data_IF_298727188551
#
_entry.id   IF_298727188551
#
_cell.length_a   1.000
_cell.length_b   1.000
_cell.length_c   1.000
_cell.angle_alpha   90.00
_cell.angle_beta   90.00
_cell.angle_gamma   90.00
#
_symmetry.space_group_name_H-M   'P 1'
#
loop_
_entity.id
_entity.type
_entity.pdbx_description
1 polymer ?
#
# COMPACT_ATOMS: atom_id res chain seq x y z
N UNK A 1 -15.10 2.95 2.17
CA UNK A 1 -14.10 3.34 1.98
C UNK A 1 -12.68 2.44 1.32
N UNK A 2 -12.28 2.93 0.43
CA UNK A 2 -11.33 2.24 0.18
C UNK A 2 -9.76 2.39 0.75
N UNK A 3 -8.77 1.91 0.69
CA UNK A 3 -7.30 1.92 0.88
C UNK A 3 -6.59 1.72 -0.49
N UNK A 4 -5.48 2.65 -0.38
CA UNK A 4 -4.65 2.76 -1.31
C UNK A 4 -3.14 2.34 -0.59
N UNK A 5 -2.05 1.44 -1.11
CA UNK A 5 -1.11 0.90 -0.33
C UNK A 5 0.23 1.37 -1.76
N UNK A 6 0.59 2.47 -1.11
CA UNK A 6 2.34 2.75 -1.91
C UNK A 6 3.51 1.98 -2.33
N UNK A 7 3.27 1.07 -3.32
CA UNK A 7 4.06 0.10 -3.46
C UNK A 7 5.18 -0.33 -4.35
N UNK A 8 5.10 1.05 -5.41
CA UNK A 8 5.81 1.27 -6.53
C UNK A 8 6.95 1.14 -6.72
N UNK A 9 7.47 1.55 -5.71
CA UNK A 9 9.16 2.03 -4.78
C UNK A 9 10.02 0.71 -5.77
N UNK A 10 11.33 1.24 -5.95
CA UNK A 10 12.23 0.45 -6.54
C UNK A 10 13.13 -0.11 -5.24
N UNK A 11 13.10 0.64 -4.02
CA UNK A 11 14.36 0.63 -2.93
C UNK A 11 15.57 0.44 -2.98
N UNK A 12 16.08 1.37 -3.99
CA UNK A 12 17.64 1.85 -4.31
C UNK A 12 18.01 1.96 -3.28
N UNK A 13 18.42 2.54 -2.28
CA UNK A 13 18.96 2.40 -0.99
C UNK A 13 19.29 1.46 -0.41
N UNK A 14 18.30 0.15 -0.60
CA UNK A 14 18.74 -0.92 0.23
C UNK A 14 19.42 -1.98 -0.91
N UNK A 15 20.04 -1.80 -1.91
CA UNK A 15 21.35 -2.13 -2.80
C UNK A 15 20.75 -3.54 -3.01
N UNK A 16 21.81 -4.47 -2.65
CA UNK A 16 21.23 -6.22 -2.83
C UNK A 16 20.01 -6.74 -2.46
N UNK A 17 19.52 -6.11 -1.24
CA UNK A 17 18.48 -6.62 -0.78
C UNK A 17 17.38 -6.16 -1.71
N UNK A 18 17.23 -5.42 -2.93
CA UNK A 18 15.82 -5.35 -3.55
C UNK A 18 16.42 -5.62 -5.09
N UNK A 19 17.51 -5.82 -5.61
CA UNK A 19 17.86 -6.26 -6.95
C UNK A 19 17.19 -7.05 -7.39
N UNK A 20 16.59 -8.13 -6.64
CA UNK A 20 15.40 -9.23 -7.54
C UNK A 20 14.31 -9.34 -6.92
N UNK A 21 13.91 -8.43 -5.43
CA UNK A 21 12.92 -8.68 -5.22
C UNK A 21 12.46 -7.37 -4.61
N UNK A 22 11.21 -6.96 -4.70
CA UNK A 22 10.26 -5.97 -4.52
C UNK A 22 10.38 -5.47 -3.00
N UNK A 23 10.90 -4.22 -2.52
CA UNK A 23 11.04 -3.46 -1.33
C UNK A 23 9.80 -4.14 -0.53
N UNK A 24 8.50 -3.95 -0.65
CA UNK A 24 7.48 -4.53 0.05
C UNK A 24 7.65 -6.24 0.42
N UNK A 25 8.30 -6.73 -0.63
CA UNK A 25 8.10 -8.80 0.35
C UNK A 25 9.34 -8.42 0.72
N UNK A 26 10.38 -7.71 1.17
CA UNK A 26 11.41 -8.53 2.33
C UNK A 26 10.43 -8.35 3.69
N UNK A 27 11.34 -9.55 3.87
CA UNK A 27 10.83 -10.21 5.35
C UNK A 27 11.47 -9.29 6.66
N UNK A 28 10.39 -9.14 7.52
CA UNK A 28 10.83 -8.29 8.97
C UNK A 28 10.08 -9.65 9.76
N UNK A 29 10.97 -10.22 10.83
CA UNK A 29 10.24 -11.14 12.08
C UNK A 29 9.51 -12.12 11.09
N UNK A 30 10.06 -12.80 9.86
CA UNK A 30 9.60 -14.16 9.12
C UNK A 30 8.04 -13.61 8.16
N UNK A 31 7.79 -12.36 7.94
CA UNK A 31 6.52 -11.60 7.29
C UNK A 31 6.89 -10.59 6.47
N UNK A 32 6.41 -10.63 5.26
CA UNK A 32 6.66 -9.40 4.24
C UNK A 32 6.01 -8.19 4.94
N UNK A 33 6.85 -7.38 4.70
CA UNK A 33 6.35 -6.00 4.56
C UNK A 33 5.05 -5.64 4.45
N UNK A 34 4.37 -6.41 3.26
CA UNK A 34 2.92 -5.84 2.96
C UNK A 34 2.02 -6.49 3.57
N UNK A 35 2.18 -7.56 3.68
CA UNK A 35 1.45 -8.62 5.11
C UNK A 35 0.95 -7.68 6.09
N UNK A 36 2.12 -6.89 7.07
CA UNK A 36 1.40 -6.63 8.30
C UNK A 36 0.48 -5.29 8.15
N UNK A 37 0.69 -4.50 6.56
CA UNK A 37 -0.12 -3.40 6.09
C UNK A 37 -1.61 -3.83 6.09
N UNK A 38 -1.90 -5.18 5.18
CA UNK A 38 -2.97 -5.95 4.69
C UNK A 38 -4.01 -6.67 5.57
N UNK A 39 -3.40 -7.44 6.73
CA UNK A 39 -3.67 -7.36 8.04
C UNK A 39 -4.34 -6.86 8.76
N UNK A 40 -3.53 -5.51 9.24
CA UNK A 40 -4.13 -4.39 9.51
C UNK A 40 -5.00 -3.81 8.93
N UNK A 41 -5.44 -3.27 7.79
CA UNK A 41 -6.28 -3.31 6.94
C UNK A 41 -7.79 -3.97 6.94
N UNK A 42 -7.32 -5.45 6.96
CA UNK A 42 -8.73 -6.41 7.06
C UNK A 42 -9.10 -6.12 8.59
N UNK A 43 -8.37 -6.01 9.69
CA UNK A 43 -8.42 -5.87 10.98
C UNK A 43 -9.46 -4.89 11.21
N UNK A 44 -9.15 -3.48 10.63
CA UNK A 44 -9.65 -2.10 10.85
C UNK A 44 -10.84 -2.30 9.60
N UNK A 45 -11.19 -3.00 9.52
CA UNK A 45 -13.23 -3.49 8.54
C UNK A 45 -12.60 -2.68 7.16
N UNK A 46 -11.40 -2.89 6.43
CA UNK A 46 -11.48 -2.57 4.93
C UNK A 46 -11.51 -3.83 4.06
N UNK A 47 -11.73 -3.62 3.29
CA UNK A 47 -12.16 -4.42 1.99
C UNK A 47 -11.86 -4.30 0.58
N UNK A 48 -11.79 -3.40 -0.06
CA UNK A 48 -11.15 -2.74 -1.20
C UNK A 48 -9.85 -2.27 -1.32
N UNK A 49 -8.92 -3.01 -1.25
CA UNK A 49 -6.87 -2.32 -1.27
C UNK A 49 -6.78 -1.75 -3.02
N UNK A 50 -6.45 -0.58 -3.07
CA UNK A 50 -5.51 -0.53 -4.11
C UNK A 50 -4.13 -0.63 -3.98
N UNK A 51 -3.48 -0.64 -4.83
CA UNK A 51 -2.11 -1.30 -4.59
C UNK A 51 -1.30 -1.14 -5.90
N UNK A 52 -0.08 0.21 -5.83
CA UNK A 52 -0.20 0.98 -6.76
C UNK A 52 1.71 -0.02 -7.38
N UNK A 53 2.48 -0.63 -8.38
CA UNK A 53 3.07 -1.36 -8.76
C UNK A 53 3.89 -0.99 -9.87
N UNK A 54 5.48 -0.62 -9.89
CA UNK A 54 6.19 -0.90 -10.83
C UNK A 54 7.01 -1.56 -11.29
N UNK A 55 8.08 -1.82 -10.04
CA UNK A 55 9.15 -2.35 -10.25
C UNK A 55 8.83 -3.82 -9.50
N UNK A 56 9.19 -4.94 -10.09
CA UNK A 56 8.54 -6.28 -9.79
C UNK A 56 7.87 -6.52 -9.74
N UNK A 57 6.28 -5.91 -10.68
CA UNK A 57 4.80 -6.18 -9.99
C UNK A 57 4.65 -7.23 -10.01
N UNK A 58 5.04 -8.32 -11.21
CA UNK A 58 4.37 -9.64 -11.27
C UNK A 58 4.78 -10.81 -9.94
N UNK A 59 5.97 -10.15 -9.57
CA UNK A 59 6.27 -10.57 -8.51
C UNK A 59 5.26 -10.38 -6.78
N UNK A 60 4.93 -9.19 -6.92
CA UNK A 60 3.97 -8.77 -5.83
C UNK A 60 2.49 -9.06 -6.46
N UNK A 61 2.22 -9.13 -7.55
CA UNK A 61 1.18 -10.21 -7.92
C UNK A 61 1.30 -11.33 -7.24
N UNK A 62 1.86 -12.14 -7.40
CA UNK A 62 1.66 -13.69 -7.92
C UNK A 62 1.95 -14.02 -6.28
N UNK A 63 3.04 -13.12 -5.55
CA UNK A 63 2.89 -13.70 -3.54
C UNK A 63 1.21 -12.79 -3.32
N UNK A 64 0.85 -12.07 -3.32
CA UNK A 64 -0.47 -11.51 -2.97
C UNK A 64 -1.90 -12.31 -3.51
N UNK A 65 -1.58 -12.90 -4.83
CA UNK A 65 -2.94 -12.94 -5.50
C UNK A 65 -4.01 -11.97 -5.15
N UNK A 66 -5.62 -13.00 -4.79
CA UNK A 66 -6.43 -11.82 -5.14
C UNK A 66 -7.10 -11.36 -3.97
N UNK A 67 -6.27 -11.29 -2.49
CA UNK A 67 -6.48 -11.56 -1.63
C UNK A 67 -7.01 -11.66 -0.74
N UNK A 68 -7.78 -13.18 -1.00
CA UNK A 68 -8.42 -13.88 0.05
C UNK A 68 -8.41 -14.09 1.16
N UNK A 69 -6.67 -14.84 1.24
CA UNK A 69 -6.25 -14.90 2.19
C UNK A 69 -6.09 -13.81 3.62
N UNK A 70 -6.08 -12.67 2.89
CA UNK A 70 -6.38 -11.92 3.70
C UNK A 70 -8.08 -11.19 4.00
N UNK A 71 -8.71 -11.65 3.15
CA UNK A 71 -10.23 -11.67 3.67
C UNK A 71 -10.25 -10.54 2.82
N UNK A 72 -9.76 -10.28 1.89
CA UNK A 72 -9.48 -8.34 1.39
C UNK A 72 -9.88 -8.76 -0.41
N UNK A 73 -10.42 -7.96 -0.90
CA UNK A 73 -10.06 -7.79 -2.76
C UNK A 73 -8.77 -6.94 -2.50
N UNK A 74 -8.28 -7.35 -3.10
CA UNK A 74 -7.14 -6.64 -3.97
C UNK A 74 -7.48 -6.16 -5.63
N UNK A 75 -6.49 -4.35 -5.72
CA UNK A 75 -6.97 -4.07 -6.90
C UNK A 75 -5.53 -3.65 -7.46
N UNK A 76 -4.92 -3.73 -8.20
CA UNK A 76 -3.34 -3.51 -9.22
C UNK A 76 -3.80 -2.18 -9.59
N UNK A 77 -3.15 -1.65 -9.55
CA UNK A 77 -2.58 -0.17 -10.49
C UNK A 77 -0.91 -0.25 -10.83
N UNK A 78 -1.01 -1.12 -11.74
CA UNK A 78 0.33 -1.09 -12.72
C UNK A 78 0.51 -0.13 -13.09
N UNK A 79 2.18 0.89 -13.27
CA UNK A 79 2.50 1.82 -13.57
C UNK A 79 3.93 1.52 -14.47
N UNK A 80 3.63 1.97 -16.00
CA UNK A 80 4.63 1.76 -17.14
C UNK A 80 6.18 1.66 -16.53
N UNK A 81 6.05 3.07 -16.09
CA UNK A 81 7.39 3.68 -15.52
C UNK A 81 6.74 4.32 -14.08
N UNK A 82 7.76 4.78 -12.94
CA UNK A 82 7.61 5.32 -11.22
C UNK A 82 6.79 6.79 -12.12
N UNK A 83 5.83 7.02 -11.60
CA UNK A 83 5.31 8.41 -11.49
C UNK A 83 5.42 8.71 -10.07
N UNK A 84 5.77 8.12 -8.98
CA UNK A 84 6.15 8.82 -7.78
C UNK A 84 4.43 9.29 -6.92
N UNK A 85 4.62 9.74 -5.79
CA UNK A 85 3.27 9.34 -4.77
C UNK A 85 1.75 9.87 -5.34
N UNK A 86 2.36 11.38 -5.87
CA UNK A 86 1.11 11.73 -6.34
C UNK A 86 0.40 11.58 -7.82
N UNK A 87 1.45 11.22 -8.86
CA UNK A 87 1.20 10.47 -9.92
C UNK A 87 0.78 8.96 -10.08
N UNK A 88 1.39 8.42 -8.56
CA UNK A 88 0.85 6.82 -8.94
C UNK A 88 -0.59 7.50 -8.17
N UNK A 89 -1.14 7.68 -7.08
CA UNK A 89 -2.31 7.97 -6.92
C UNK A 89 -3.34 8.63 -8.01
N UNK A 90 -3.08 9.42 -8.65
CA UNK A 90 -3.83 10.03 -9.99
C UNK A 90 -4.10 8.45 -10.68
N UNK A 91 -3.11 8.10 -11.05
CA UNK A 91 -3.23 6.86 -12.10
C UNK A 91 -3.79 5.57 -11.64
N UNK A 92 -3.80 5.97 -10.06
CA UNK A 92 -5.00 4.87 -9.65
C UNK A 92 -6.79 5.45 -8.96
N UNK A 93 -7.00 6.41 -9.42
CA UNK A 93 -8.43 7.08 -8.96
C UNK A 93 -9.10 6.31 -9.59
N UNK A 94 -9.29 5.76 -10.89
CA UNK A 94 -10.21 4.81 -11.65
C UNK A 94 -10.79 3.36 -10.71
N UNK A 95 -9.95 3.47 -9.66
CA UNK A 95 -10.05 1.89 -8.76
C UNK A 95 -10.54 2.67 -7.59
N UNK A 96 -9.86 3.91 -7.45
CA UNK A 96 -10.17 4.17 -6.19
C UNK A 96 -11.61 4.90 -6.15
N UNK A 97 -12.31 5.51 -6.74
CA UNK A 97 -13.23 5.78 -6.98
C UNK A 97 -13.56 7.50 -6.53
N UNK A 98 -14.68 7.74 -6.53
CA UNK A 98 -15.07 9.39 -6.03
C UNK A 98 -14.80 9.49 -4.63
N UNK A 99 -14.73 8.67 -3.58
CA UNK A 99 -14.97 8.60 -2.46
C UNK A 99 -13.84 9.04 -1.67
N UNK A 100 -13.83 9.30 -0.29
CA UNK A 100 -12.77 9.43 0.13
C UNK A 100 -12.36 8.12 0.60
N UNK A 101 -10.30 8.13 0.33
CA UNK A 101 -9.65 6.82 0.97
C UNK A 101 -8.58 6.98 1.59
N UNK A 102 -8.13 6.30 2.23
CA UNK A 102 -7.02 6.43 3.25
C UNK A 102 -5.42 5.73 1.53
N UNK A 103 -4.68 6.42 2.00
CA UNK A 103 -3.39 6.30 1.52
C UNK A 103 -2.13 6.12 2.49
N UNK A 104 -1.56 4.72 1.86
CA UNK A 104 -0.22 4.08 2.92
C UNK A 104 1.04 4.27 2.79
N UNK A 105 1.82 4.12 2.77
CA UNK A 105 3.24 3.38 2.29
C UNK A 105 3.44 2.29 2.95
N UNK A 106 3.39 1.15 1.68
CA UNK A 106 3.68 -0.33 2.29
C UNK A 106 5.27 -0.69 2.84
N UNK A 107 5.69 0.55 2.53
CA UNK A 107 7.22 0.29 3.30
C UNK A 107 7.76 0.52 4.16
N UNK A 108 6.81 1.05 4.94
CA UNK A 108 6.72 2.28 6.46
C UNK A 108 5.93 1.03 7.69
N UNK A 109 6.54 0.15 7.98
CA UNK A 109 5.82 -0.30 9.71
C UNK A 109 5.56 0.72 10.42
N UNK A 110 4.54 0.04 11.09
CA UNK A 110 3.56 1.61 11.74
C UNK A 110 2.48 0.65 12.63
N UNK A 111 2.27 0.98 14.16
CA UNK A 111 1.67 0.71 15.37
C UNK A 111 0.55 1.65 14.97
N UNK A 112 0.31 2.58 14.36
CA UNK A 112 -0.91 3.58 14.42
C UNK A 112 -2.27 2.31 14.38
N UNK A 113 -3.33 2.70 14.52
CA UNK A 113 -4.52 2.26 14.84
C UNK A 113 -5.60 2.83 13.34
N UNK A 114 -5.25 1.62 12.19
CA UNK A 114 -5.82 1.96 11.21
C UNK A 114 -7.54 1.80 11.41
N UNK A 115 -8.10 1.90 12.24
CA UNK A 115 -9.21 1.68 12.64
C UNK A 115 -9.70 3.28 12.55
N UNK A 116 -8.75 3.82 12.85
CA UNK A 116 -9.29 5.56 12.85
C UNK A 116 -8.85 6.35 11.51
N UNK A 117 -8.27 6.03 10.33
CA UNK A 117 -8.18 5.99 8.86
C UNK A 117 -9.59 6.12 8.57
N UNK A 118 -11.00 5.06 9.09
CA UNK A 118 -12.08 4.41 8.43
C UNK A 118 -12.98 5.99 8.69
N UNK A 119 -12.42 7.14 9.51
CA UNK A 119 -12.97 8.38 9.61
C UNK A 119 -12.84 9.24 8.44
N UNK A 120 -13.87 10.26 7.59
CA UNK A 120 -13.89 10.30 6.55
C UNK A 120 -13.08 12.06 6.95
N UNK A 121 -11.96 12.36 6.04
CA UNK A 121 -12.06 14.18 6.44
C UNK A 121 -12.54 14.39 6.38
N UNK A 122 -12.68 15.91 7.13
CA UNK A 122 -14.02 17.00 7.82
C UNK A 122 -13.34 17.69 6.44
N UNK A 123 -12.52 18.21 5.89
CA UNK A 123 -11.75 18.93 4.68
C UNK A 123 -11.19 18.14 3.90
N UNK A 124 -10.36 18.47 2.75
CA UNK A 124 -10.33 18.02 1.47
C UNK A 124 -8.81 16.81 1.81
N UNK A 125 -8.51 16.93 3.28
CA UNK A 125 -7.06 15.94 3.39
C UNK A 125 -7.42 15.89 4.99
N UNK A 126 -6.65 14.40 5.34
CA UNK A 126 -6.03 14.33 6.54
C UNK A 126 -4.76 13.37 6.60
N UNK A 127 -3.83 14.27 7.48
CA UNK A 127 -2.61 14.06 7.27
C UNK A 127 -2.26 13.41 8.74
N UNK A 128 -2.01 11.82 9.15
CA UNK A 128 -0.98 11.46 10.19
C UNK A 128 0.58 11.76 10.15
N UNK A 129 0.44 12.74 10.99
CA UNK A 129 2.18 12.82 11.07
C UNK A 129 2.37 12.53 12.04
N UNK A 130 4.09 12.31 12.39
CA UNK A 130 4.73 11.80 13.40
C UNK A 130 6.17 13.04 13.78
N UNK A 131 6.33 12.94 14.56
CA UNK A 131 8.07 13.58 15.54
C UNK A 131 9.04 13.40 14.53
N UNK A 132 9.70 13.99 14.32
CA UNK A 132 11.07 14.19 13.12
C UNK A 132 12.29 13.94 14.08
N UNK A 133 12.95 12.50 14.26
CA UNK A 133 13.56 12.48 15.27
C UNK A 133 14.70 13.33 15.04
#
# INVERSE_FOLDING_TARGET
>A
MKAMLLAAGRGVRMQALTDNTSKVLLKVGGKALIDYHLEKLATAGFQDIVINLCYQAEQVKGYLGDGQRYGLNLHFSVESERLGMGGGIVNALPLLGSGAFAVLSADIWTDYDYRQLRKPPKQQAHLIMVDNP
#
